data_IF_293496548333
#
_entry.id   IF_293496548333
#
_cell.length_a   1.000
_cell.length_b   1.000
_cell.length_c   1.000
_cell.angle_alpha   90.00
_cell.angle_beta   90.00
_cell.angle_gamma   90.00
#
_symmetry.space_group_name_H-M   'P 1'
#
loop_
_entity.id
_entity.type
_entity.pdbx_description
1 polymer ?
#
# COMPACT_ATOMS: atom_id res chain seq x y z
N UNK A 1 6.48 57.04 -6.64
CA UNK A 1 5.58 55.59 -6.09
C UNK A 1 6.24 54.30 -6.85
N UNK A 2 6.22 54.20 -5.69
CA UNK A 2 6.80 52.21 -5.14
C UNK A 2 5.72 50.99 -5.78
N UNK A 3 5.47 51.04 -6.74
CA UNK A 3 4.70 49.88 -6.87
C UNK A 3 4.44 48.84 -6.40
N UNK A 4 4.37 48.40 -5.18
CA UNK A 4 4.28 47.12 -4.63
C UNK A 4 3.69 46.21 -5.64
N UNK A 5 4.36 45.31 -6.38
CA UNK A 5 4.33 43.97 -7.13
C UNK A 5 2.95 43.19 -5.86
N UNK A 6 1.87 43.30 -6.62
CA UNK A 6 1.10 41.60 -5.58
C UNK A 6 1.36 40.73 -5.77
N UNK A 7 2.25 39.72 -5.18
CA UNK A 7 2.85 37.96 -5.22
C UNK A 7 1.54 37.38 -5.54
N UNK A 8 1.25 37.23 -6.74
CA UNK A 8 0.68 36.30 -7.00
C UNK A 8 0.43 35.06 -7.02
N UNK A 9 -0.09 34.17 -5.99
CA UNK A 9 -0.77 33.04 -5.14
C UNK A 9 -0.65 32.13 -6.25
N UNK A 10 0.54 31.41 -6.55
CA UNK A 10 0.41 30.20 -7.16
C UNK A 10 -0.73 29.00 -6.71
N UNK A 11 -1.64 28.87 -7.06
CA UNK A 11 -2.44 27.73 -6.85
C UNK A 11 -2.03 26.64 -7.77
N UNK A 12 -1.94 25.49 -7.22
CA UNK A 12 -1.70 24.05 -7.68
C UNK A 12 -2.82 23.08 -7.46
N UNK A 13 -3.37 22.64 -8.71
CA UNK A 13 -4.46 21.59 -8.79
C UNK A 13 -3.98 20.39 -8.62
N UNK A 14 -4.21 19.84 -7.48
CA UNK A 14 -4.13 18.13 -6.88
C UNK A 14 -4.77 17.28 -7.64
N UNK A 15 -6.17 17.58 -8.32
CA UNK A 15 -7.32 16.87 -8.64
C UNK A 15 -8.52 16.18 -7.64
N UNK A 16 -8.51 15.45 -7.79
CA UNK A 16 -9.14 14.28 -6.99
C UNK A 16 -8.30 13.65 -6.06
N UNK A 17 -9.01 13.44 -4.51
CA UNK A 17 -7.99 12.79 -4.20
C UNK A 17 -8.72 11.16 -3.89
N UNK A 18 -7.38 9.87 -3.83
CA UNK A 18 -8.04 8.87 -3.72
C UNK A 18 -8.90 8.60 -2.40
N UNK A 19 -9.34 7.55 -2.38
CA UNK A 19 -9.90 6.71 -1.26
C UNK A 19 -9.08 6.15 -0.32
N UNK A 20 -8.61 6.65 0.77
CA UNK A 20 -8.31 6.13 2.11
C UNK A 20 -6.73 7.01 2.20
N UNK A 21 -6.88 7.67 1.36
CA UNK A 21 -5.37 8.74 0.88
C UNK A 21 -5.36 8.89 2.31
N UNK A 22 -3.84 8.84 2.85
CA UNK A 22 -3.86 9.18 4.61
C UNK A 22 -2.36 10.38 4.59
N UNK A 23 -1.54 10.12 3.52
CA UNK A 23 -0.52 11.25 3.29
C UNK A 23 -0.18 11.45 1.90
N UNK A 24 -0.04 12.73 1.45
CA UNK A 24 1.12 12.67 -0.24
C UNK A 24 1.95 14.09 -0.21
N UNK A 25 2.74 14.05 -1.34
CA UNK A 25 3.72 14.58 -1.59
C UNK A 25 3.60 15.18 -2.95
N UNK A 26 3.67 16.28 -3.27
CA UNK A 26 3.42 16.49 -5.05
C UNK A 26 5.07 17.40 -5.18
N UNK A 27 5.36 16.82 -6.23
CA UNK A 27 7.20 17.10 -6.14
C UNK A 27 6.91 18.56 -7.47
N UNK A 28 7.46 19.47 -7.17
CA UNK A 28 7.70 20.80 -7.99
C UNK A 28 8.75 20.67 -8.93
N UNK A 29 8.50 21.07 -10.16
CA UNK A 29 9.33 21.24 -10.87
C UNK A 29 9.47 19.99 -11.58
N UNK A 30 8.56 19.05 -11.42
CA UNK A 30 8.61 17.92 -12.29
C UNK A 30 7.00 17.33 -12.57
N UNK A 31 6.79 17.23 -13.82
CA UNK A 31 5.49 17.14 -14.39
C UNK A 31 5.20 16.01 -13.56
N UNK A 32 3.35 15.95 -12.94
CA UNK A 32 3.21 14.33 -12.82
C UNK A 32 3.90 13.34 -11.55
N UNK A 33 4.43 14.13 -10.37
CA UNK A 33 5.47 13.61 -10.19
C UNK A 33 4.48 13.63 -8.59
N UNK A 34 4.93 12.50 -7.96
CA UNK A 34 3.94 12.43 -6.52
C UNK A 34 4.68 11.74 -5.73
N UNK A 35 4.08 11.27 -4.32
CA UNK A 35 4.63 10.19 -3.70
C UNK A 35 3.49 10.33 -2.60
N UNK A 36 2.77 9.46 -2.41
CA UNK A 36 1.43 9.25 -1.88
C UNK A 36 1.39 7.61 -1.06
N UNK A 37 0.76 7.95 0.23
CA UNK A 37 0.19 7.04 1.21
C UNK A 37 -1.18 6.75 0.95
N UNK A 38 -1.88 5.56 0.67
CA UNK A 38 -3.18 4.69 1.03
C UNK A 38 -3.22 4.00 1.66
N UNK A 39 -4.08 4.14 2.80
CA UNK A 39 -5.09 3.00 3.47
C UNK A 39 -5.86 1.80 3.12
N UNK A 40 -5.77 1.20 3.04
CA UNK A 40 -7.63 0.05 2.71
C UNK A 40 -7.63 -0.53 4.11
N UNK A 41 -8.62 -0.76 4.47
CA UNK A 41 -9.36 -0.87 5.54
C UNK A 41 -9.68 -2.73 5.29
N UNK A 42 -9.76 -3.05 6.71
CA UNK A 42 -9.59 -4.63 6.62
C UNK A 42 -10.94 -4.86 5.54
N UNK A 43 -10.81 -5.84 5.12
CA UNK A 43 -12.20 -6.37 4.17
C UNK A 43 -12.29 -8.20 3.98
N UNK A 44 -13.07 -8.17 3.28
CA UNK A 44 -12.97 -9.61 2.53
C UNK A 44 -13.28 -9.26 1.16
N UNK A 45 -12.26 -9.91 0.52
CA UNK A 45 -11.38 -9.94 -0.60
C UNK A 45 -11.31 -11.13 -1.59
N UNK A 46 -10.81 -11.14 -2.59
CA UNK A 46 -10.17 -12.17 -3.74
C UNK A 46 -9.01 -12.69 -3.72
N UNK A 47 -8.50 -13.30 -3.50
CA UNK A 47 -7.14 -13.87 -4.09
C UNK A 47 -7.10 -15.18 -5.59
N UNK A 48 -6.34 -14.86 -6.18
CA UNK A 48 -5.51 -15.28 -7.46
C UNK A 48 -4.74 -16.19 -6.85
N UNK A 49 -5.27 -17.28 -6.67
CA UNK A 49 -3.83 -18.56 -6.65
C UNK A 49 -4.16 -19.35 -7.26
N UNK A 50 -2.40 -19.27 -8.29
CA UNK A 50 -2.38 -20.27 -9.65
C UNK A 50 -3.68 -20.13 -10.51
N UNK A 51 -4.34 -19.02 -10.76
CA UNK A 51 -5.81 -18.36 -11.44
C UNK A 51 -7.05 -19.53 -10.84
N UNK A 52 -6.78 -19.72 -9.54
CA UNK A 52 -8.20 -20.14 -8.76
C UNK A 52 -8.58 -19.28 -7.86
N UNK A 53 -9.32 -18.11 -7.60
CA UNK A 53 -10.17 -17.46 -6.67
C UNK A 53 -10.16 -18.41 -5.27
N UNK A 54 -9.94 -17.26 -4.01
CA UNK A 54 -9.84 -17.63 -2.63
C UNK A 54 -10.44 -16.44 -2.23
N UNK A 55 -12.04 -16.28 -1.58
CA UNK A 55 -12.28 -15.48 -0.94
C UNK A 55 -11.60 -15.33 0.50
N UNK A 56 -11.18 -14.18 0.88
CA UNK A 56 -10.54 -14.16 2.53
C UNK A 56 -10.34 -12.86 3.02
N UNK A 57 -10.63 -12.74 4.35
CA UNK A 57 -10.25 -11.82 5.06
C UNK A 57 -8.91 -11.01 4.83
N UNK A 58 -8.53 -10.24 4.30
CA UNK A 58 -7.49 -8.98 4.34
C UNK A 58 -7.89 -8.37 5.95
N UNK A 59 -6.27 -7.79 5.87
CA UNK A 59 -5.99 -7.00 7.41
C UNK A 59 -6.16 -5.71 6.31
N UNK A 60 -6.20 -4.79 7.23
CA UNK A 60 -5.66 -3.67 6.95
C UNK A 60 -4.31 -3.26 6.51
N UNK A 61 -4.17 -2.52 5.27
CA UNK A 61 -3.04 -2.74 4.33
C UNK A 61 -2.96 -1.10 4.10
N UNK A 62 -1.27 -0.52 4.18
CA UNK A 62 -0.67 0.57 3.90
C UNK A 62 -0.10 0.66 2.37
N UNK A 63 -0.10 0.99 1.68
CA UNK A 63 -0.17 1.33 0.25
C UNK A 63 0.67 2.15 -0.03
N UNK A 64 2.32 2.58 -0.44
CA UNK A 64 3.19 4.00 -1.07
C UNK A 64 3.50 3.56 -2.37
N UNK A 65 3.52 4.99 -2.98
CA UNK A 65 3.36 5.01 -4.40
C UNK A 65 4.00 6.27 -4.30
N UNK A 66 4.86 6.01 -5.52
CA UNK A 66 6.08 7.14 -5.76
C UNK A 66 6.24 7.02 -7.07
N UNK A 67 5.46 8.25 -8.25
CA UNK A 67 5.23 8.30 -9.34
C UNK A 67 6.09 9.79 -9.80
N UNK A 68 7.23 9.19 -11.02
CA UNK A 68 7.89 10.64 -11.66
C UNK A 68 7.28 10.27 -13.06
N UNK A 69 6.97 11.47 -13.22
CA UNK A 69 6.68 12.08 -14.57
C UNK A 69 5.74 10.74 -15.45
N UNK A 70 4.45 11.03 -14.53
CA UNK A 70 3.43 10.02 -14.45
C UNK A 70 3.83 8.33 -14.69
N UNK A 71 5.26 7.97 -14.48
CA UNK A 71 5.32 6.99 -14.37
C UNK A 71 5.59 6.20 -13.06
N UNK A 72 4.98 5.06 -12.22
CA UNK A 72 5.41 4.53 -11.41
C UNK A 72 6.73 4.12 -10.93
N UNK A 73 7.41 4.33 -10.01
CA UNK A 73 9.06 4.42 -9.75
C UNK A 73 9.01 3.34 -8.49
N UNK A 74 8.21 3.48 -7.44
CA UNK A 74 8.19 2.21 -6.88
C UNK A 74 6.84 2.65 -6.00
N UNK A 75 7.05 1.22 -5.74
CA UNK A 75 5.67 0.92 -5.03
C UNK A 75 5.37 -0.31 -4.18
N UNK A 76 5.07 -0.12 -2.77
CA UNK A 76 5.07 -0.48 -1.69
C UNK A 76 3.91 -1.54 -1.04
N UNK A 77 3.12 -2.12 -0.61
CA UNK A 77 2.36 -2.59 0.28
C UNK A 77 3.17 -3.45 1.75
N UNK A 78 2.30 -3.23 2.71
CA UNK A 78 2.34 -3.50 3.81
C UNK A 78 1.21 -3.93 4.96
N UNK A 79 0.95 -4.55 5.67
CA UNK A 79 -0.29 -4.74 6.59
C UNK A 79 -0.28 -4.29 7.97
N UNK A 80 -0.99 -3.67 8.20
CA UNK A 80 -1.14 -2.73 9.67
C UNK A 80 -1.28 -3.16 10.76
N UNK A 81 -1.26 -3.31 11.41
CA UNK A 81 -2.01 -3.09 13.25
C UNK A 81 -2.17 -1.88 13.74
N UNK A 82 -3.41 -1.83 14.22
CA UNK A 82 -3.95 -0.81 14.64
C UNK A 82 -3.35 0.17 15.75
N UNK A 83 -3.31 1.56 16.17
CA UNK A 83 -2.25 1.81 17.68
C UNK A 83 -3.10 1.43 18.63
N UNK A 84 -2.73 1.81 19.80
CA UNK A 84 -3.12 1.22 21.31
C UNK A 84 -4.78 1.88 21.50
N UNK A 85 -5.07 2.89 20.27
CA UNK A 85 -6.24 3.33 20.50
C UNK A 85 -7.42 2.57 19.39
N UNK A 86 -6.95 1.79 18.99
CA UNK A 86 -7.73 0.63 17.55
C UNK A 86 -8.35 1.59 16.50
N UNK A 87 -6.93 2.45 16.33
CA UNK A 87 -7.22 3.42 14.87
C UNK A 87 -5.99 3.17 14.03
N UNK A 88 -5.93 3.60 12.74
CA UNK A 88 -5.12 3.72 12.01
C UNK A 88 -4.25 4.84 12.05
N UNK A 89 -3.33 5.11 12.23
CA UNK A 89 -2.59 6.55 12.43
C UNK A 89 -0.96 6.18 12.80
N UNK A 90 0.04 7.75 12.87
CA UNK A 90 1.20 7.42 12.94
C UNK A 90 2.00 6.33 13.52
N UNK A 91 1.24 6.26 15.19
CA UNK A 91 1.98 4.57 15.27
C UNK A 91 1.30 3.32 15.21
N UNK A 92 0.70 3.13 14.51
CA UNK A 92 0.61 2.03 14.33
C UNK A 92 1.57 1.28 13.29
N UNK A 93 1.61 0.14 13.26
CA UNK A 93 2.60 -0.85 13.26
C UNK A 93 2.67 -1.58 12.12
N UNK A 94 3.70 -1.25 11.03
CA UNK A 94 4.12 -1.77 9.71
C UNK A 94 4.46 -3.39 9.42
N UNK A 95 3.63 -4.42 9.43
CA UNK A 95 3.55 -5.84 9.53
C UNK A 95 4.04 -6.08 7.84
N UNK A 96 5.01 -7.55 7.45
CA UNK A 96 5.00 -7.62 6.41
C UNK A 96 3.29 -7.87 5.79
N UNK A 97 3.71 -7.82 4.73
CA UNK A 97 2.31 -8.04 3.93
C UNK A 97 2.44 -9.95 4.11
N UNK A 98 0.98 -10.39 4.39
CA UNK A 98 1.00 -11.95 4.71
C UNK A 98 0.74 -13.35 3.41
N UNK A 99 0.48 -12.37 2.33
CA UNK A 99 0.64 -13.44 0.81
C UNK A 99 1.51 -13.03 -0.26
N UNK A 100 1.70 -13.88 -1.21
CA UNK A 100 2.69 -13.25 -1.97
C UNK A 100 2.62 -12.18 -2.86
N UNK A 101 3.36 -12.51 -3.78
CA UNK A 101 3.77 -10.97 -4.61
C UNK A 101 4.13 -9.51 -3.76
N UNK A 102 4.99 -9.51 -2.96
CA UNK A 102 5.48 -8.59 -2.16
C UNK A 102 6.22 -9.24 -1.33
N UNK A 103 7.76 -8.28 -1.57
CA UNK A 103 9.07 -8.62 -1.43
C UNK A 103 8.94 -8.36 -0.13
N UNK A 104 10.17 -9.02 1.18
CA UNK A 104 10.52 -8.54 2.70
C UNK A 104 10.59 -7.47 2.80
N UNK A 105 11.26 -6.36 1.81
CA UNK A 105 11.24 -4.74 1.75
C UNK A 105 10.04 -4.40 1.69
N UNK A 106 8.77 -5.29 1.35
CA UNK A 106 7.27 -4.23 1.04
C UNK A 106 7.15 -4.19 -0.37
N UNK A 107 7.90 -4.03 -1.32
CA UNK A 107 8.11 -3.83 -2.51
C UNK A 107 7.07 -4.88 -3.03
N UNK A 108 6.10 -4.10 -3.75
CA UNK A 108 5.14 -4.63 -4.79
C UNK A 108 6.10 -5.82 -6.05
N UNK A 109 5.59 -6.59 -6.17
CA UNK A 109 6.20 -7.34 -7.72
C UNK A 109 5.33 -7.39 -8.37
N UNK A 110 5.48 -6.69 -9.82
CA UNK A 110 4.48 -6.12 -11.03
C UNK A 110 4.40 -7.13 -12.17
N UNK A 111 5.30 -8.52 -11.74
CA UNK A 111 5.77 -9.52 -13.04
C UNK A 111 6.25 -7.75 -14.24
N UNK A 112 5.64 -8.63 -15.28
CA UNK A 112 5.83 -7.64 -16.24
C UNK A 112 4.78 -6.90 -16.89
N UNK A 113 3.82 -6.66 -15.48
CA UNK A 113 2.82 -5.64 -16.00
C UNK A 113 3.61 -4.31 -16.40
N UNK A 114 2.88 -3.46 -17.21
CA UNK A 114 3.70 -2.16 -17.47
C UNK A 114 2.41 -1.27 -17.49
N UNK A 115 2.30 -0.12 -16.55
CA UNK A 115 1.22 0.40 -16.17
C UNK A 115 1.09 1.94 -17.04
N UNK A 116 -0.17 2.06 -17.36
CA UNK A 116 -0.01 3.24 -18.06
C UNK A 116 -0.13 4.72 -17.35
N UNK A 117 0.51 5.47 -18.33
CA UNK A 117 1.08 6.85 -17.58
C UNK A 117 -0.22 7.59 -16.67
N UNK A 118 -0.18 8.37 -15.54
CA UNK A 118 -0.70 8.46 -14.40
C UNK A 118 -0.74 9.89 -14.98
N UNK A 119 -1.97 10.70 -14.39
CA UNK A 119 -2.19 11.94 -14.95
C UNK A 119 -2.39 12.82 -13.37
N UNK A 120 -3.11 11.61 -12.66
CA UNK A 120 -3.13 12.53 -11.18
C UNK A 120 -3.19 11.63 -10.09
N UNK A 121 -3.30 12.18 -8.65
CA UNK A 121 -3.04 11.59 -7.54
C UNK A 121 -4.30 10.13 -7.47
N UNK A 122 -5.49 10.24 -8.05
CA UNK A 122 -6.56 9.63 -8.28
C UNK A 122 -6.04 8.21 -8.93
N UNK A 123 -5.48 8.58 -9.85
CA UNK A 123 -5.29 6.95 -10.76
C UNK A 123 -4.43 5.76 -9.75
N UNK A 124 -3.88 6.53 -8.58
CA UNK A 124 -3.14 5.52 -7.22
C UNK A 124 -4.38 4.17 -7.01
N UNK A 125 -5.91 4.37 -6.94
CA UNK A 125 -6.87 3.83 -6.77
C UNK A 125 -6.47 2.32 -7.94
N UNK A 126 -6.65 2.73 -9.24
CA UNK A 126 -6.65 2.03 -10.29
C UNK A 126 -4.75 1.35 -10.50
N UNK A 127 -3.79 1.46 -9.19
CA UNK A 127 -2.96 0.34 -9.12
C UNK A 127 -3.02 -0.50 -7.68
N UNK A 128 -3.70 0.03 -6.75
CA UNK A 128 -4.82 -0.82 -5.62
C UNK A 128 -5.19 -1.93 -6.23
N UNK A 129 -6.28 -1.18 -7.64
CA UNK A 129 -6.93 -2.65 -8.46
C UNK A 129 -6.49 -3.56 -8.73
N UNK A 130 -5.49 -2.91 -9.56
CA UNK A 130 -4.41 -3.79 -10.12
C UNK A 130 -3.82 -4.67 -9.08
N UNK A 131 -3.38 -4.72 -8.01
CA UNK A 131 -2.64 -5.23 -6.75
C UNK A 131 -3.85 -6.38 -6.74
N UNK A 132 -4.92 -6.30 -6.69
CA UNK A 132 -6.18 -7.59 -5.64
C UNK A 132 -6.43 -8.09 -6.90
N UNK A 133 -6.19 -7.23 -8.33
CA UNK A 133 -6.74 -8.30 -9.33
C UNK A 133 -5.32 -9.50 -9.88
N UNK A 134 -4.24 -8.94 -9.57
CA UNK A 134 -2.76 -9.72 -9.54
C UNK A 134 -3.10 -11.02 -9.22
N UNK A 135 -2.78 -12.07 -9.55
CA UNK A 135 -2.50 -13.43 -9.93
C UNK A 135 -1.27 -13.73 -8.68
N UNK A 136 -1.43 -14.26 -8.00
CA UNK A 136 -0.04 -14.73 -7.10
C UNK A 136 0.06 -16.53 -6.84
N UNK A 137 1.65 -16.60 -6.69
CA UNK A 137 1.88 -17.71 -6.58
C UNK A 137 2.68 -17.79 -4.79
N UNK A 138 3.73 -19.45 -5.05
CA UNK A 138 4.30 -19.60 -3.90
C UNK A 138 5.74 -18.61 -3.86
N UNK A 139 6.02 -17.96 -5.15
CA UNK A 139 7.36 -17.68 -5.26
C UNK A 139 7.52 -16.73 -4.98
N UNK A 140 6.88 -15.60 -4.11
CA UNK A 140 7.15 -14.39 -3.33
C UNK A 140 6.57 -14.67 -1.79
N UNK A 141 5.65 -16.19 -1.39
CA UNK A 141 5.83 -16.15 -0.31
C UNK A 141 6.39 -16.66 0.49
N UNK A 142 6.49 -16.48 1.50
CA UNK A 142 7.12 -16.72 2.65
C UNK A 142 5.96 -16.59 4.01
N UNK A 143 6.30 -17.88 4.85
CA UNK A 143 5.23 -17.20 5.96
C UNK A 143 5.71 -16.47 6.85
N UNK A 144 4.65 -15.59 6.88
CA UNK A 144 5.02 -14.23 8.02
C UNK A 144 3.98 -14.06 8.81
N UNK A 145 2.82 -15.28 9.24
CA UNK A 145 2.16 -15.60 10.12
C UNK A 145 2.77 -15.88 11.56
N UNK A 146 2.53 -14.76 12.71
CA UNK A 146 3.13 -15.50 13.87
C UNK A 146 2.51 -16.48 14.56
N UNK A 147 3.21 -17.47 15.28
CA UNK A 147 2.74 -18.45 15.64
C UNK A 147 2.27 -19.67 14.92
N UNK A 148 2.12 -19.77 13.54
CA UNK A 148 1.80 -20.47 12.51
C UNK A 148 2.08 -21.17 12.09
N UNK A 149 3.72 -21.75 12.07
CA UNK A 149 4.99 -22.63 11.03
C UNK A 149 4.20 -23.83 10.22
N UNK A 150 2.48 -23.78 10.27
CA UNK A 150 2.19 -25.01 9.19
C UNK A 150 1.78 -24.14 7.76
N UNK A 151 1.89 -22.75 8.14
CA UNK A 151 1.27 -22.26 6.46
C UNK A 151 2.76 -21.34 5.78
N UNK A 152 3.23 -23.10 5.61
CA UNK A 152 4.37 -23.37 4.48
C UNK A 152 4.61 -23.25 3.41
N UNK A 153 2.96 -23.15 2.70
CA UNK A 153 2.25 -22.77 1.31
C UNK A 153 1.41 -22.02 1.83
N UNK A 154 1.31 -20.94 0.51
CA UNK A 154 -0.27 -19.88 0.69
C UNK A 154 -1.58 -20.31 0.89
N UNK A 155 -1.71 -21.74 0.14
CA UNK A 155 -2.69 -22.75 0.15
C UNK A 155 -3.51 -22.85 1.82
N UNK A 156 -2.60 -23.16 2.71
CA UNK A 156 -2.79 -23.64 3.60
C UNK A 156 -3.44 -22.36 4.79
N UNK A 157 -2.74 -21.03 4.60
CA UNK A 157 -3.03 -19.61 4.95
C UNK A 157 -4.75 -19.33 4.00
N UNK A 158 -4.81 -19.28 3.05
CA UNK A 158 -6.15 -19.15 2.44
C UNK A 158 -7.34 -19.89 2.95
N UNK A 159 -7.26 -21.43 2.79
CA UNK A 159 -7.92 -22.35 3.85
C UNK A 159 -8.79 -22.28 4.86
N UNK A 160 -7.46 -21.33 5.64
CA UNK A 160 -7.75 -21.21 6.93
C UNK A 160 -8.71 -20.03 7.08
N UNK A 161 -8.16 -18.68 6.41
CA UNK A 161 -9.17 -17.36 6.41
C UNK A 161 -10.06 -17.47 5.72
N UNK A 162 -10.27 -18.01 4.66
CA UNK A 162 -11.76 -18.51 4.08
C UNK A 162 -12.67 -18.51 4.95
N UNK A 163 -12.90 -19.32 6.34
CA UNK A 163 -13.82 -19.97 7.04
C UNK A 163 -13.60 -18.54 8.38
N UNK A 164 -13.40 -17.54 8.12
CA UNK A 164 -12.99 -15.66 8.67
C UNK A 164 -13.73 -14.84 8.70
N UNK A 165 -14.08 -14.11 9.70
CA UNK A 165 -14.93 -12.66 9.65
C UNK A 165 -13.20 -11.66 9.67
N UNK A 166 -12.91 -11.57 10.21
CA UNK A 166 -11.88 -10.56 10.52
C UNK A 166 -10.34 -11.23 10.57
N UNK A 167 -9.61 -10.56 9.86
CA UNK A 167 -8.04 -11.38 9.69
C UNK A 167 -7.84 -10.95 11.17
N UNK A 168 -6.73 -12.02 11.70
CA UNK A 168 -6.54 -12.13 13.29
C UNK A 168 -5.04 -10.93 12.88
N UNK A 169 -5.00 -10.14 13.86
CA UNK A 169 -4.17 -9.03 13.82
C UNK A 169 -2.72 -9.60 14.30
N UNK A 170 -3.17 -10.28 15.56
CA UNK A 170 -2.06 -10.92 16.41
C UNK A 170 -1.27 -11.83 15.24
N UNK A 171 -1.68 -12.15 14.15
CA UNK A 171 -0.61 -13.13 12.76
C UNK A 171 0.02 -12.34 12.42
N UNK A 172 -0.33 -10.70 12.41
CA UNK A 172 0.93 -10.09 11.69
C UNK A 172 2.00 -10.12 12.15
N UNK A 173 3.04 -10.39 11.65
CA UNK A 173 4.41 -10.18 11.75
C UNK A 173 5.32 -9.19 11.60
N UNK A 174 5.23 -8.37 12.57
CA UNK A 174 5.87 -6.76 12.62
C UNK A 174 7.44 -6.56 11.81
N UNK A 175 7.54 -5.49 11.40
CA UNK A 175 8.60 -5.23 10.27
C UNK A 175 9.60 -4.54 11.31
N UNK A 176 9.48 -4.00 12.38
CA UNK A 176 10.20 -2.87 13.09
C UNK A 176 9.77 -1.56 12.77
N UNK A 177 8.95 -0.86 11.77
CA UNK A 177 8.78 0.09 11.26
C UNK A 177 7.04 0.64 12.02
N UNK A 178 6.64 1.96 11.68
CA UNK A 178 5.56 2.37 12.09
C UNK A 178 4.89 2.91 10.56
N UNK A 179 3.85 3.83 10.83
CA UNK A 179 3.04 3.95 9.65
C UNK A 179 3.92 5.56 9.39
N UNK A 180 4.21 6.21 10.47
CA UNK A 180 5.21 7.95 10.46
C UNK A 180 6.31 7.42 9.82
N UNK A 181 7.10 6.29 9.73
CA UNK A 181 8.56 5.96 8.73
C UNK A 181 8.00 6.14 7.24
N UNK A 182 7.09 5.91 7.16
CA UNK A 182 6.37 5.79 5.76
C UNK A 182 6.31 7.99 5.37
N UNK A 183 5.68 8.34 6.03
CA UNK A 183 5.37 9.60 5.77
C UNK A 183 6.61 10.72 6.07
N UNK A 184 7.67 9.81 6.68
CA UNK A 184 8.92 10.44 6.51
C UNK A 184 9.72 10.06 5.35
N UNK A 185 9.68 8.62 5.36
CA UNK A 185 10.10 8.74 3.69
C UNK A 185 9.73 9.34 2.45
N UNK A 186 8.30 9.71 2.37
CA UNK A 186 7.40 10.60 1.28
C UNK A 186 8.13 12.08 1.33
N UNK A 187 8.39 13.06 2.36
CA UNK A 187 8.94 13.68 2.75
C UNK A 187 10.92 14.38 2.46
N UNK A 188 11.33 12.95 2.04
CA UNK A 188 13.16 12.80 1.79
C UNK A 188 13.54 12.75 2.98
N UNK A 189 13.15 12.55 4.33
CA UNK A 189 13.65 12.28 5.39
C UNK A 189 15.09 11.35 4.87
N UNK A 190 16.27 12.42 5.64
CA UNK A 190 17.67 11.44 5.50
C UNK A 190 17.94 10.68 6.92
#
# INVERSE_FOLDING_TARGET
MSTIEAEQERCLEIGQIPNGFYDGVLIQNKEQSFDVIITVSAHLGVIYLFGVPKQVVFPDLAFLFKVREGMLSASFCFALKRDASGMIGPASRLCYYPFGNVYDNGRICWGNTVFPKMTSIKDAEKLIQSFFDAETNNDLYQNRIVEHPEFKEQSGLLETLKEMEVFPQKWLQENGNQLSNLCVAIRGGK
#
